data_IF_307960588934
#
_entry.id   IF_307960588934
#
_cell.length_a   1.000
_cell.length_b   1.000
_cell.length_c   1.000
_cell.angle_alpha   90.00
_cell.angle_beta   90.00
_cell.angle_gamma   90.00
#
_symmetry.space_group_name_H-M   'P 1'
#
loop_
_entity.id
_entity.type
_entity.pdbx_description
1 polymer ?
#
# COMPACT_ATOMS: atom_id res chain seq x y z
N UNK A 1 -7.52 -18.35 -3.02
CA UNK A 1 -7.18 -17.44 -3.30
C UNK A 1 -7.47 -16.62 -4.72
N UNK A 2 -5.73 -17.39 -5.26
CA UNK A 2 -6.07 -17.27 -6.80
C UNK A 2 -7.36 -17.03 -8.04
N UNK A 3 -7.95 -18.17 -7.38
CA UNK A 3 -9.49 -18.09 -8.12
C UNK A 3 -10.69 -16.73 -8.17
N UNK A 4 -10.06 -15.90 -7.27
CA UNK A 4 -11.29 -14.86 -6.89
C UNK A 4 -10.49 -13.73 -7.17
N UNK A 5 -9.06 -13.58 -7.48
CA UNK A 5 -8.33 -12.80 -8.55
C UNK A 5 -8.34 -12.68 -9.58
N UNK A 6 -8.64 -14.23 -9.99
CA UNK A 6 -9.02 -14.63 -11.36
C UNK A 6 -10.22 -13.62 -12.13
N UNK A 7 -11.04 -14.00 -10.89
CA UNK A 7 -12.54 -13.59 -11.44
C UNK A 7 -12.71 -12.42 -11.26
N UNK A 8 -11.75 -11.17 -10.35
CA UNK A 8 -11.65 -9.72 -10.76
C UNK A 8 -10.74 -9.28 -11.93
N UNK A 9 -9.79 -9.78 -12.06
CA UNK A 9 -9.10 -9.80 -13.27
C UNK A 9 -10.27 -9.91 -14.35
N UNK A 10 -10.93 -10.66 -14.28
CA UNK A 10 -12.02 -11.15 -15.74
C UNK A 10 -12.97 -10.03 -15.78
N UNK A 11 -13.46 -9.66 -14.59
CA UNK A 11 -14.24 -8.24 -14.76
C UNK A 11 -13.92 -7.36 -15.00
N UNK A 12 -12.21 -7.05 -14.93
CA UNK A 12 -11.98 -5.66 -15.61
C UNK A 12 -11.74 -5.88 -17.22
N UNK A 13 -11.40 -6.51 -17.39
CA UNK A 13 -10.71 -7.67 -18.83
C UNK A 13 -9.97 -7.10 -18.97
N UNK A 14 -10.11 -6.40 -20.46
CA UNK A 14 -8.86 -5.49 -21.15
C UNK A 14 -9.51 -3.76 -20.63
N UNK A 15 -10.16 -3.72 -19.95
CA UNK A 15 -10.08 -2.24 -20.07
C UNK A 15 -11.42 -1.34 -18.73
N UNK A 16 -11.74 -0.37 -17.99
CA UNK A 16 -12.39 -0.11 -17.56
C UNK A 16 -12.52 1.30 -18.24
N UNK A 17 -14.03 1.92 -17.61
CA UNK A 17 -14.58 3.09 -18.76
C UNK A 17 -14.58 2.95 -19.97
N UNK A 18 -13.65 4.22 -20.05
CA UNK A 18 -13.47 4.35 -21.95
C UNK A 18 -12.55 3.63 -22.55
N UNK A 19 -11.68 2.37 -21.24
CA UNK A 19 -10.88 1.61 -21.90
C UNK A 19 -11.24 0.26 -22.33
N UNK A 20 -12.35 0.31 -22.01
CA UNK A 20 -13.61 -0.74 -22.07
C UNK A 20 -14.66 -0.90 -23.38
N UNK A 21 -14.44 0.36 -23.50
CA UNK A 21 -15.42 0.63 -24.73
C UNK A 21 -15.07 0.16 -26.46
N UNK A 22 -16.21 -1.17 -26.58
CA UNK A 22 -15.64 -2.08 -27.80
C UNK A 22 -15.59 -3.33 -27.42
N UNK A 23 -14.80 -3.51 -26.43
CA UNK A 23 -14.51 -4.60 -25.81
C UNK A 23 -15.76 -5.19 -24.55
N UNK A 24 -16.37 -4.43 -24.11
CA UNK A 24 -17.55 -5.04 -23.27
C UNK A 24 -18.80 -4.65 -24.01
N UNK A 25 -19.57 -5.16 -23.26
CA UNK A 25 -21.37 -5.20 -23.80
C UNK A 25 -21.57 -3.36 -23.41
N UNK A 26 -22.02 -2.94 -24.40
CA UNK A 26 -22.45 -1.26 -24.44
C UNK A 26 -22.67 -0.76 -22.84
N UNK A 27 -23.75 -1.27 -22.23
CA UNK A 27 -24.62 -1.43 -21.12
C UNK A 27 -23.97 -1.45 -19.89
N UNK A 28 -22.77 -2.15 -19.72
CA UNK A 28 -21.50 -2.35 -19.11
C UNK A 28 -20.54 -1.24 -19.01
N UNK A 29 -20.37 -0.79 -20.64
CA UNK A 29 -18.99 0.23 -20.36
C UNK A 29 -19.79 1.61 -19.91
N UNK A 30 -20.99 1.54 -20.07
CA UNK A 30 -22.03 2.45 -20.25
C UNK A 30 -22.48 2.91 -18.63
N UNK A 31 -22.51 1.88 -17.84
CA UNK A 31 -22.69 1.58 -16.50
C UNK A 31 -21.19 1.94 -16.15
N UNK A 32 -20.18 2.08 -16.04
CA UNK A 32 -19.07 2.09 -15.75
C UNK A 32 -18.44 3.70 -16.02
N UNK A 33 -18.94 4.10 -17.16
CA UNK A 33 -18.40 5.55 -17.39
C UNK A 33 -19.72 6.61 -16.67
N UNK A 34 -20.74 6.26 -16.48
CA UNK A 34 -22.19 6.83 -15.30
C UNK A 34 -21.25 6.40 -13.54
N UNK A 35 -20.80 5.72 -13.27
CA UNK A 35 -20.16 4.89 -12.28
C UNK A 35 -19.09 5.52 -11.55
N UNK A 36 -17.95 6.16 -12.82
CA UNK A 36 -16.53 6.66 -12.65
C UNK A 36 -16.84 8.64 -12.44
N UNK A 37 -17.83 8.81 -13.57
CA UNK A 37 -18.53 10.08 -13.57
C UNK A 37 -18.48 10.72 -12.23
N UNK A 38 -19.38 9.58 -11.84
CA UNK A 38 -20.24 10.09 -10.32
C UNK A 38 -19.00 9.92 -9.47
N UNK A 39 -18.13 8.65 -9.22
CA UNK A 39 -17.00 8.56 -8.26
C UNK A 39 -15.92 10.00 -8.47
N UNK A 40 -15.54 10.39 -9.54
CA UNK A 40 -14.72 11.31 -9.40
C UNK A 40 -15.50 13.07 -9.13
N UNK A 41 -16.81 12.80 -9.27
CA UNK A 41 -17.30 14.30 -8.86
C UNK A 41 -17.35 14.21 -6.92
N UNK A 42 -17.77 12.88 -6.70
CA UNK A 42 -17.46 13.26 -5.42
C UNK A 42 -16.60 13.53 -4.96
N UNK A 43 -15.14 12.80 -5.22
CA UNK A 43 -14.11 12.63 -4.75
C UNK A 43 -13.35 14.01 -4.67
N UNK A 44 -14.01 14.67 -5.71
CA UNK A 44 -13.16 16.27 -6.05
C UNK A 44 -14.15 16.78 -4.10
N UNK A 45 -14.80 17.13 -4.11
CA UNK A 45 -15.20 17.24 -3.17
C UNK A 45 -14.67 16.83 -1.50
N UNK A 46 -14.05 15.63 -1.43
CA UNK A 46 -13.45 14.84 -0.23
C UNK A 46 -13.08 16.04 0.39
N UNK A 47 -13.00 16.69 1.64
CA UNK A 47 -12.13 16.87 2.65
C UNK A 47 -11.98 15.62 4.20
N UNK A 48 -10.81 16.38 4.79
CA UNK A 48 -10.61 16.18 6.59
C UNK A 48 -12.37 16.25 6.74
N UNK A 49 -12.66 17.14 7.02
CA UNK A 49 -14.37 17.19 7.48
C UNK A 49 -15.06 16.81 6.76
N UNK A 50 -15.43 16.41 5.34
CA UNK A 50 -16.93 15.33 5.15
C UNK A 50 -16.73 14.60 4.98
N UNK A 51 -15.50 13.47 5.21
CA UNK A 51 -14.84 12.34 5.00
C UNK A 51 -16.04 11.45 5.20
N UNK A 52 -16.75 11.86 6.33
CA UNK A 52 -17.71 11.16 6.76
C UNK A 52 -19.29 10.89 6.09
N UNK A 53 -19.28 11.95 5.50
CA UNK A 53 -20.56 12.58 4.63
C UNK A 53 -20.50 11.88 2.97
N UNK A 54 -19.00 12.11 2.81
CA UNK A 54 -18.93 11.93 1.37
C UNK A 54 -18.55 10.07 1.03
N UNK A 55 -17.94 9.66 2.16
CA UNK A 55 -17.88 8.07 2.09
C UNK A 55 -19.04 7.35 2.33
N UNK A 56 -20.00 7.78 2.53
CA UNK A 56 -21.45 7.32 2.37
C UNK A 56 -22.30 7.38 1.31
N UNK A 57 -21.60 8.41 0.33
CA UNK A 57 -22.04 8.95 -1.30
C UNK A 57 -20.92 7.90 -2.06
N UNK A 58 -19.92 7.26 -1.39
CA UNK A 58 -18.81 6.91 -2.14
C UNK A 58 -18.63 5.18 -1.91
N UNK A 59 -19.26 4.93 -0.82
CA UNK A 59 -20.04 3.61 -0.63
C UNK A 59 -20.80 3.37 -1.58
N UNK A 60 -22.17 4.32 -1.88
CA UNK A 60 -23.23 4.17 -3.24
C UNK A 60 -22.83 3.47 -4.02
N UNK A 61 -21.82 4.06 -4.50
CA UNK A 61 -20.66 4.25 -5.97
C UNK A 61 -20.38 2.96 -5.62
N UNK A 62 -19.35 2.20 -4.72
CA UNK A 62 -18.48 0.89 -4.69
C UNK A 62 -19.85 -0.03 -5.18
N UNK A 63 -20.50 0.16 -3.95
CA UNK A 63 -22.11 -1.02 -4.47
C UNK A 63 -22.11 -1.31 -5.94
N UNK A 64 -22.44 -0.02 -6.73
CA UNK A 64 -22.94 -0.72 -8.05
C UNK A 64 -21.36 -0.70 -8.96
N UNK A 65 -20.40 -0.35 -8.75
CA UNK A 65 -19.30 -0.83 -9.48
C UNK A 65 -17.45 -0.77 -8.77
N UNK A 66 -17.42 -1.31 -7.69
CA UNK A 66 -15.93 -1.39 -7.01
C UNK A 66 -14.85 -1.03 -7.58
N UNK A 67 -14.45 -1.56 -8.99
CA UNK A 67 -13.28 -1.62 -9.89
C UNK A 67 -13.44 -0.20 -10.18
N UNK A 68 -14.20 0.35 -10.82
CA UNK A 68 -14.45 2.00 -11.67
C UNK A 68 -14.17 2.80 -10.34
N UNK A 69 -14.73 2.49 -8.76
CA UNK A 69 -14.45 3.32 -7.85
C UNK A 69 -13.02 3.32 -7.46
N UNK A 70 -12.57 1.84 -7.01
CA UNK A 70 -11.21 2.19 -6.48
C UNK A 70 -10.00 2.35 -7.87
N UNK A 71 -10.07 2.46 -8.91
CA UNK A 71 -9.44 2.94 -9.68
C UNK A 71 -9.32 4.34 -9.72
N UNK A 72 -10.26 4.80 -10.16
CA UNK A 72 -10.17 6.59 -9.40
C UNK A 72 -9.64 7.10 -8.05
N UNK A 73 -9.94 6.50 -7.23
CA UNK A 73 -9.35 6.51 -5.48
C UNK A 73 -8.39 6.49 -5.38
N UNK A 74 -7.70 5.48 -6.45
CA UNK A 74 -6.29 4.81 -6.62
C UNK A 74 -5.19 5.95 -6.96
N UNK A 75 -5.75 6.19 -8.40
CA UNK A 75 -5.46 7.42 -9.50
C UNK A 75 -5.49 8.62 -8.57
N UNK A 76 -6.14 9.41 -7.70
CA UNK A 76 -6.34 10.25 -6.61
C UNK A 76 -5.29 10.24 -5.64
N UNK A 77 -4.70 9.52 -5.41
CA UNK A 77 -4.32 8.86 -4.26
C UNK A 77 -2.56 9.23 -4.79
N UNK A 78 -2.27 8.54 -5.73
CA UNK A 78 -1.27 8.21 -6.44
C UNK A 78 -0.67 10.30 -7.03
N UNK A 79 -1.39 10.62 -6.79
CA UNK A 79 -1.55 12.28 -7.20
C UNK A 79 -1.44 13.55 -5.91
N UNK A 80 -1.82 13.01 -4.59
CA UNK A 80 -1.77 13.67 -3.57
C UNK A 80 -2.13 12.80 -2.71
N UNK A 81 -1.13 12.96 -1.23
CA UNK A 81 -0.86 12.36 -0.48
C UNK A 81 -2.03 13.17 0.67
N UNK A 82 -2.18 13.99 0.60
CA UNK A 82 -3.30 14.73 1.62
C UNK A 82 -4.57 14.53 1.53
N UNK A 83 -5.10 13.81 0.41
CA UNK A 83 -6.11 12.52 0.65
C UNK A 83 -6.27 11.17 0.94
N UNK A 84 -4.96 10.74 1.34
CA UNK A 84 -4.49 9.46 1.76
C UNK A 84 -5.68 8.93 3.35
N UNK A 85 -5.63 10.02 4.39
CA UNK A 85 -6.33 10.43 5.29
C UNK A 85 -7.42 10.28 5.70
N UNK A 86 -8.37 11.22 4.34
CA UNK A 86 -9.92 11.37 4.32
C UNK A 86 -10.04 9.76 3.52
N UNK A 87 -9.42 9.98 2.52
CA UNK A 87 -10.17 8.24 1.44
C UNK A 87 -10.34 7.14 2.53
N UNK A 88 -8.98 6.91 3.58
CA UNK A 88 -9.31 5.53 4.71
C UNK A 88 -10.51 6.03 5.45
N UNK A 89 -10.98 7.36 6.00
CA UNK A 89 -11.87 7.44 6.57
C UNK A 89 -13.01 7.43 5.89
N UNK A 90 -13.06 7.77 4.80
CA UNK A 90 -13.92 7.55 3.97
C UNK A 90 -14.69 5.91 4.02
N UNK A 91 -13.53 5.28 3.70
CA UNK A 91 -14.05 3.91 3.77
C UNK A 91 -14.33 3.15 4.84
N UNK A 92 -15.14 2.95 5.84
CA UNK A 92 -15.65 2.95 6.70
C UNK A 92 -16.87 2.31 6.39
N UNK A 93 -17.64 3.00 5.30
CA UNK A 93 -18.78 2.71 5.15
C UNK A 93 -18.57 1.03 4.28
N UNK A 94 -17.67 0.61 3.31
CA UNK A 94 -17.47 -0.22 2.61
C UNK A 94 -18.19 -0.94 2.80
N UNK A 95 -18.58 -1.94 2.14
CA UNK A 95 -18.48 -3.60 1.78
C UNK A 95 -17.38 -4.50 2.46
N UNK A 96 -16.93 -5.65 3.09
CA UNK A 96 -16.23 -6.28 2.73
C UNK A 96 -15.59 -6.70 1.80
N UNK A 97 -16.78 -7.29 0.48
CA UNK A 97 -16.12 -7.30 -0.97
C UNK A 97 -15.88 -6.10 -1.70
N UNK A 98 -15.76 -4.80 -1.06
CA UNK A 98 -15.50 -4.30 -2.04
C UNK A 98 -14.19 -3.38 -1.30
N UNK A 99 -14.24 -3.93 0.14
CA UNK A 99 -12.03 -3.93 0.14
C UNK A 99 -11.75 -4.82 -0.23
N UNK A 100 -12.10 -5.76 -0.29
CA UNK A 100 -11.27 -7.00 -1.17
C UNK A 100 -11.30 -6.27 -2.53
N UNK A 101 -12.04 -5.89 -3.44
CA UNK A 101 -11.64 -5.35 -4.50
C UNK A 101 -10.58 -3.92 -4.95
N UNK A 102 -10.59 -3.85 -3.65
CA UNK A 102 -9.64 -2.37 -3.13
C UNK A 102 -8.45 -3.09 -3.16
N UNK A 103 -8.17 -4.21 -2.67
CA UNK A 103 -6.74 -4.44 -2.33
C UNK A 103 -6.03 -5.50 -3.83
N UNK A 104 -7.17 -6.09 -4.00
CA UNK A 104 -6.96 -6.21 -5.86
C UNK A 104 -6.47 -5.14 -6.95
N UNK A 105 -7.32 -4.37 -6.91
CA UNK A 105 -6.69 -2.94 -7.51
C UNK A 105 -5.63 -2.46 -7.43
N UNK A 106 -5.11 -2.44 -5.50
CA UNK A 106 -4.18 -1.63 -5.03
C UNK A 106 -2.68 -2.66 -6.06
N UNK A 107 -3.03 -3.95 -6.13
CA UNK A 107 -1.53 -4.99 -6.30
C UNK A 107 -2.01 -4.17 -8.21
N UNK A 108 -2.57 -4.49 -8.73
CA UNK A 108 -2.67 -3.44 -10.25
C UNK A 108 -2.39 -2.41 -10.39
N UNK A 109 -2.64 -1.30 -9.33
CA UNK A 109 -1.60 0.00 -9.99
C UNK A 109 -0.24 -0.19 -9.58
N UNK A 110 0.60 -1.26 -8.46
CA UNK A 110 1.80 -0.93 -8.09
C UNK A 110 2.32 -1.78 -9.71
N UNK A 111 1.22 -2.88 -9.86
CA UNK A 111 2.18 -3.33 -11.09
C UNK A 111 1.56 -2.57 -12.56
N UNK A 112 1.81 -0.63 -12.79
CA UNK A 112 0.91 -0.75 -13.46
C UNK A 112 2.22 -0.41 -14.64
N UNK A 113 3.57 -1.02 -14.55
CA UNK A 113 4.48 -0.71 -15.75
C UNK A 113 4.83 0.58 -15.41
N UNK A 114 4.78 1.02 -15.09
CA UNK A 114 5.43 2.93 -14.76
C UNK A 114 6.74 2.97 -13.89
N UNK A 115 7.57 3.59 -14.24
CA UNK A 115 8.96 3.74 -13.71
C UNK A 115 8.48 4.26 -12.42
N UNK A 116 9.19 3.21 -11.46
CA UNK A 116 9.40 3.36 -9.74
C UNK A 116 10.30 4.50 -9.40
N UNK A 117 11.02 4.55 -10.37
CA UNK A 117 12.26 5.93 -9.80
C UNK A 117 11.32 6.71 -10.24
N UNK A 118 12.18 8.26 -10.02
CA UNK A 118 12.04 9.86 -10.59
C UNK A 118 13.37 10.04 -11.40
N UNK A 119 12.78 10.85 -12.74
CA UNK A 119 13.87 11.03 -13.55
C UNK A 119 15.64 11.21 -12.94
N UNK A 120 15.55 12.09 -11.80
CA UNK A 120 16.84 12.19 -11.38
C UNK A 120 17.85 10.80 -10.71
N UNK A 121 16.93 10.01 -10.63
CA UNK A 121 17.45 8.49 -10.32
C UNK A 121 17.93 8.51 -8.54
N UNK A 122 17.18 9.31 -8.02
CA UNK A 122 17.79 9.73 -6.40
C UNK A 122 16.94 8.55 -5.61
N UNK A 123 15.43 9.11 -5.82
CA UNK A 123 14.33 8.81 -5.22
C UNK A 123 13.54 8.24 -5.48
N UNK A 124 12.63 7.38 -4.61
CA UNK A 124 11.55 6.34 -5.14
C UNK A 124 10.06 7.74 -6.00
N UNK A 125 9.49 7.42 -6.90
CA UNK A 125 8.60 8.10 -7.77
C UNK A 125 7.60 8.54 -6.78
N UNK A 126 6.94 10.21 -6.73
CA UNK A 126 6.30 9.92 -5.41
C UNK A 126 4.97 9.50 -5.80
N UNK A 127 4.21 8.83 -6.89
CA UNK A 127 2.83 7.98 -6.13
C UNK A 127 3.31 6.96 -5.63
N UNK A 128 4.48 5.67 -5.85
CA UNK A 128 4.50 4.46 -5.21
C UNK A 128 4.72 5.24 -3.50
N UNK A 129 5.57 5.88 -3.38
CA UNK A 129 5.52 6.57 -2.25
C UNK A 129 4.28 6.74 -1.32
N UNK A 130 3.36 7.72 -2.21
CA UNK A 130 1.72 7.80 -1.55
C UNK A 130 1.36 6.70 -1.42
N UNK A 131 1.23 5.80 -2.65
CA UNK A 131 0.74 4.32 -2.65
C UNK A 131 0.63 3.19 -1.39
N UNK A 132 2.34 3.23 -1.39
CA UNK A 132 2.74 2.70 -0.09
C UNK A 132 2.49 3.05 0.99
N UNK A 133 2.40 4.56 1.04
CA UNK A 133 1.86 5.09 2.53
C UNK A 133 0.20 4.91 2.60
N UNK A 134 -0.12 4.88 1.54
CA UNK A 134 -1.84 4.36 1.47
C UNK A 134 -2.04 2.76 2.38
N UNK A 135 -0.85 2.03 1.59
CA UNK A 135 -1.13 0.54 2.56
C UNK A 135 -0.67 0.81 3.45
N UNK A 136 -0.01 1.87 4.25
CA UNK A 136 0.48 1.09 5.82
C UNK A 136 -1.14 1.81 6.56
N UNK A 137 -1.58 3.13 5.68
CA UNK A 137 -2.81 3.19 6.59
C UNK A 137 -3.84 2.84 6.64
N UNK A 138 -4.19 1.77 5.22
CA UNK A 138 -5.19 1.16 5.37
C UNK A 138 -5.09 -0.26 6.36
N UNK A 139 -4.13 -1.10 5.91
CA UNK A 139 -4.27 -2.18 6.60
C UNK A 139 -4.16 -1.97 8.20
N UNK A 140 -3.32 -0.66 8.63
CA UNK A 140 -3.31 -0.09 9.69
C UNK A 140 -4.78 -0.11 10.77
N UNK A 141 -5.31 0.44 9.90
CA UNK A 141 -6.96 0.75 10.05
C UNK A 141 -8.12 -0.70 9.82
N UNK A 142 -8.47 -0.96 8.70
CA UNK A 142 -8.82 -2.09 8.19
C UNK A 142 -8.16 -3.75 8.20
N UNK A 143 -7.66 -4.11 8.93
CA UNK A 143 -6.99 -5.46 9.19
C UNK A 143 -7.82 -6.04 9.05
N UNK A 144 -9.04 -6.44 9.17
CA UNK A 144 -9.77 -7.52 8.02
C UNK A 144 -9.68 -7.50 6.77
N UNK A 145 -9.47 -6.36 6.28
CA UNK A 145 -8.96 -6.75 4.45
C UNK A 145 -7.69 -7.41 3.84
N UNK A 146 -8.05 -8.57 3.19
CA UNK A 146 -7.42 -9.12 2.36
C UNK A 146 -6.00 -8.60 1.93
N UNK A 147 -4.77 -8.91 2.69
CA UNK A 147 -3.74 -8.92 2.53
C UNK A 147 -2.54 -9.94 1.77
N UNK A 148 -3.41 -10.71 1.64
CA UNK A 148 -2.42 -11.91 1.00
C UNK A 148 -1.63 -11.94 -0.14
N UNK A 149 -3.06 -11.37 -1.31
CA UNK A 149 -2.36 -10.95 -2.32
C UNK A 149 -1.46 -9.86 -2.94
N UNK A 150 -1.10 -8.91 -2.01
CA UNK A 150 -0.12 -7.91 -1.53
C UNK A 150 1.02 -8.46 -1.03
N UNK A 151 0.89 -9.72 -0.14
CA UNK A 151 2.44 -10.39 -0.23
C UNK A 151 3.08 -11.14 -1.01
N UNK A 152 2.19 -12.15 -1.32
CA UNK A 152 2.19 -12.63 -2.64
C UNK A 152 3.16 -11.54 -3.72
N UNK A 153 2.16 -10.53 -3.99
CA UNK A 153 2.77 -9.74 -5.25
C UNK A 153 4.54 -9.31 -5.07
N UNK A 154 4.90 -8.82 -3.39
CA UNK A 154 5.84 -8.35 -2.90
C UNK A 154 6.90 -9.60 -3.11
N UNK A 155 6.61 -10.91 -2.82
CA UNK A 155 7.58 -11.92 -2.82
C UNK A 155 7.81 -12.38 -3.99
N UNK A 156 6.77 -12.03 -5.30
CA UNK A 156 7.01 -12.61 -6.27
C UNK A 156 7.78 -10.95 -7.29
N UNK A 157 7.83 -9.59 -7.12
CA UNK A 157 8.47 -8.75 -7.40
C UNK A 157 10.24 -8.95 -6.87
N UNK A 158 10.31 -9.18 -5.54
CA UNK A 158 11.88 -9.70 -5.16
C UNK A 158 12.53 -10.43 -5.42
N UNK A 159 11.63 -11.37 -5.77
CA UNK A 159 12.41 -12.54 -6.40
C UNK A 159 12.99 -12.30 -8.16
N UNK A 160 12.58 -11.57 -9.09
CA UNK A 160 12.57 -10.72 -9.73
C UNK A 160 13.28 -9.68 -9.86
N UNK A 161 13.54 -9.56 -8.77
CA UNK A 161 14.84 -8.03 -8.52
C UNK A 161 14.51 -7.32 -7.92
N UNK A 162 13.63 -7.01 -8.51
CA UNK A 162 12.44 -5.26 -8.28
C UNK A 162 12.82 -4.93 -6.64
N UNK A 163 13.71 -4.26 -6.08
CA UNK A 163 13.88 -3.76 -4.99
C UNK A 163 13.36 -2.75 -4.55
N UNK A 164 12.58 -1.78 -5.34
CA UNK A 164 12.27 -0.46 -4.86
C UNK A 164 10.56 -0.80 -4.46
N UNK A 165 10.49 -1.88 -4.61
CA UNK A 165 9.06 -3.15 -4.03
C UNK A 165 8.55 -3.35 -2.51
N UNK A 166 10.02 -3.12 -2.27
CA UNK A 166 10.80 -3.11 -0.70
C UNK A 166 9.72 -1.52 0.04
N UNK A 167 9.80 -0.45 -0.42
CA UNK A 167 8.55 0.48 0.15
C UNK A 167 7.65 0.42 0.36
N UNK A 168 6.36 -0.85 0.05
CA UNK A 168 5.39 -1.12 0.42
C UNK A 168 5.57 -1.98 1.49
N UNK A 169 6.65 -2.67 1.61
CA UNK A 169 6.89 -4.06 2.65
C UNK A 169 7.31 -2.80 4.45
N UNK A 170 7.97 -2.09 4.11
CA UNK A 170 8.43 -1.12 5.13
C UNK A 170 7.47 -0.19 5.56
N UNK A 171 6.50 0.65 4.69
CA UNK A 171 5.18 0.74 5.10
C UNK A 171 4.60 -0.10 5.69
N UNK A 172 3.99 -0.81 5.62
CA UNK A 172 3.16 -2.46 6.27
C UNK A 172 3.78 -2.84 7.64
N UNK A 173 5.27 -2.86 7.80
CA UNK A 173 6.20 -2.81 8.86
C UNK A 173 5.99 -1.81 10.07
N UNK A 174 6.58 -0.43 9.43
CA UNK A 174 6.41 0.62 10.16
C UNK A 174 5.13 0.91 10.71
N UNK A 175 3.93 1.19 10.06
CA UNK A 175 2.34 1.91 10.24
C UNK A 175 1.76 0.54 11.20
N UNK A 176 1.80 -0.53 9.95
CA UNK A 176 1.09 -2.15 10.66
C UNK A 176 1.70 -2.60 11.81
N UNK A 177 2.76 -2.81 11.70
CA UNK A 177 3.61 -3.41 12.67
C UNK A 177 4.30 -2.59 13.64
N UNK A 178 4.06 -1.86 13.97
CA UNK A 178 4.24 -0.63 14.74
C UNK A 178 5.81 -1.00 14.94
N UNK A 179 7.02 -1.25 13.98
CA UNK A 179 8.36 -0.94 14.21
C UNK A 179 8.73 0.26 13.98
N UNK A 180 9.51 1.28 14.64
CA UNK A 180 9.41 2.55 15.25
C UNK A 180 10.54 2.47 14.92
N UNK A 181 11.28 2.35 13.47
CA UNK A 181 12.46 2.84 12.59
C UNK A 181 13.15 4.23 13.66
N UNK A 182 13.98 3.31 14.33
CA UNK A 182 14.85 4.69 14.94
C UNK A 182 15.29 5.86 13.70
N UNK A 183 15.08 6.94 14.41
CA UNK A 183 15.70 8.05 13.45
C UNK A 183 17.15 7.91 12.94
N UNK A 184 17.88 8.04 12.39
CA UNK A 184 19.48 8.36 11.86
C UNK A 184 20.11 8.62 12.64
N UNK A 185 19.75 9.29 13.41
CA UNK A 185 20.58 10.08 15.00
C UNK A 185 19.49 9.87 16.14
N UNK A 186 20.17 8.18 16.59
CA UNK A 186 19.98 8.76 18.16
C UNK A 186 20.68 9.01 18.78
N UNK A 187 20.52 9.84 19.69
CA UNK A 187 21.33 10.28 21.15
C UNK A 187 21.55 9.15 21.72
N UNK A 188 22.81 9.61 22.75
CA UNK A 188 23.43 8.99 23.02
C UNK A 188 22.63 7.90 24.29
N UNK A 189 21.54 8.88 24.75
CA UNK A 189 20.78 8.72 25.92
C UNK A 189 19.77 7.58 25.44
N UNK A 190 19.74 7.94 24.05
CA UNK A 190 18.54 6.85 23.34
C UNK A 190 19.02 5.65 23.38
N UNK A 191 20.37 5.50 22.99
CA UNK A 191 21.03 4.36 22.38
C UNK A 191 21.26 3.58 23.47
N UNK A 192 21.55 4.52 25.43
CA UNK A 192 21.69 3.69 26.29
C UNK A 192 20.13 3.29 26.58
N UNK A 193 19.32 3.81 27.00
CA UNK A 193 18.03 4.03 26.65
C UNK A 193 17.35 2.46 26.11
N UNK A 194 17.66 2.00 25.11
CA UNK A 194 17.17 0.77 24.01
C UNK A 194 18.07 0.21 24.90
N UNK A 195 19.16 -0.15 25.30
CA UNK A 195 19.69 -1.26 25.72
C UNK A 195 19.51 -1.81 27.22
N UNK A 196 18.84 -0.98 27.79
CA UNK A 196 18.03 -1.23 28.94
C UNK A 196 17.02 -2.02 29.18
N UNK A 197 15.85 -2.26 30.27
CA UNK A 197 15.18 -3.15 30.64
C UNK A 197 13.57 -2.76 28.94
N UNK A 198 12.68 -3.27 29.04
CA UNK A 198 11.50 -3.64 28.49
C UNK A 198 11.05 -1.58 28.77
N UNK A 199 10.33 -1.61 30.19
CA UNK A 199 10.34 -0.83 30.55
C UNK A 199 10.92 0.92 30.12
N UNK A 200 12.38 0.59 30.18
CA UNK A 200 13.50 2.10 29.77
C UNK A 200 13.33 1.89 28.41
N UNK A 201 13.13 0.97 27.64
CA UNK A 201 13.13 0.99 25.94
C UNK A 201 11.98 1.78 25.41
N UNK A 202 10.28 1.50 26.35
CA UNK A 202 9.30 2.02 25.76
C UNK A 202 9.37 3.20 26.24
N UNK A 203 9.69 3.86 26.88
CA UNK A 203 10.11 5.10 27.15
C UNK A 203 10.96 6.11 26.47
N UNK A 204 12.09 5.41 25.81
CA UNK A 204 13.02 6.10 25.47
C UNK A 204 13.13 5.81 23.37
N UNK A 205 11.96 4.77 23.28
CA UNK A 205 11.54 5.03 21.85
C UNK A 205 10.58 6.01 21.69
N UNK A 206 9.29 5.88 22.72
CA UNK A 206 8.52 6.69 21.98
C UNK A 206 8.10 8.27 23.12
N UNK A 207 9.51 8.64 23.93
CA UNK A 207 9.55 10.07 23.97
C UNK A 207 8.35 10.23 24.77
N UNK A 208 7.62 9.52 25.44
CA UNK A 208 6.41 9.78 26.08
C UNK A 208 5.24 9.94 24.77
N UNK A 209 5.50 9.77 23.58
CA UNK A 209 4.81 9.82 22.68
C UNK A 209 3.76 7.91 22.47
N UNK A 210 3.20 7.53 23.01
CA UNK A 210 2.75 6.32 23.40
C UNK A 210 1.71 6.51 22.01
N UNK A 211 2.26 6.01 20.89
CA UNK A 211 1.51 5.99 19.82
C UNK A 211 0.87 4.10 20.19
N UNK A 212 -0.77 4.41 20.04
CA UNK A 212 -1.54 2.60 20.52
C UNK A 212 -1.03 2.09 19.87
N UNK A 213 -0.14 1.08 20.04
CA UNK A 213 -0.02 -0.54 19.00
C UNK A 213 -1.47 -1.11 18.63
N UNK A 214 -1.51 -0.87 17.30
CA UNK A 214 -2.55 -1.71 16.28
C UNK A 214 -2.39 -3.00 16.42
N UNK A 215 -2.96 -3.69 18.24
CA UNK A 215 -2.17 -5.18 18.00
C UNK A 215 -3.39 -5.80 17.61
N UNK A 216 -4.52 -5.21 16.82
CA UNK A 216 -5.32 -6.21 16.06
C UNK A 216 -4.74 -6.28 14.67
N UNK A 217 -3.92 -5.37 14.34
CA UNK A 217 -3.59 -5.31 12.90
C UNK A 217 -1.73 -5.71 12.92
N UNK A 218 -1.36 -5.35 13.70
CA UNK A 218 -0.11 -6.11 13.84
C UNK A 218 -0.15 -7.98 13.93
N UNK A 219 -1.91 -8.72 14.55
CA UNK A 219 -1.86 -9.93 14.44
C UNK A 219 -2.05 -10.24 13.44
N UNK A 220 -2.80 -9.02 12.54
CA UNK A 220 -3.62 -9.72 11.22
C UNK A 220 -2.20 -9.78 10.41
N UNK A 221 -1.18 -8.88 10.48
CA UNK A 221 -0.29 -8.78 9.41
C UNK A 221 0.84 -9.78 10.06
N UNK A 222 0.71 -10.75 11.04
CA UNK A 222 1.50 -11.71 11.54
C UNK A 222 0.73 -12.84 10.95
N UNK A 223 -0.44 -12.91 10.95
CA UNK A 223 -1.45 -13.93 10.60
C UNK A 223 -1.42 -13.88 8.74
N UNK A 224 -1.71 -13.16 8.18
CA UNK A 224 -1.41 -13.08 6.59
C UNK A 224 0.11 -13.23 6.53
N UNK A 225 1.11 -12.91 7.08
CA UNK A 225 2.55 -13.26 6.61
C UNK A 225 2.66 -15.11 6.95
N UNK A 226 2.14 -15.51 7.94
CA UNK A 226 2.20 -16.81 8.00
C UNK A 226 0.58 -17.87 7.30
N UNK A 227 -0.23 -17.58 6.58
CA UNK A 227 -0.80 -17.84 6.29
C UNK A 227 -0.63 -17.87 4.75
N UNK A 228 -0.06 -16.97 4.32
CA UNK A 228 0.42 -16.82 2.69
C UNK A 228 1.99 -17.43 2.45
N UNK A 229 2.38 -17.93 3.86
CA UNK A 229 3.45 -18.82 3.12
C UNK A 229 4.98 -17.56 2.89
N UNK A 230 4.81 -16.18 3.06
CA UNK A 230 5.40 -15.22 3.09
C UNK A 230 6.43 -14.90 3.80
N UNK A 231 6.29 -14.70 5.13
CA UNK A 231 7.10 -15.02 5.75
C UNK A 231 8.98 -14.91 6.01
N UNK A 232 8.57 -16.54 5.46
CA UNK A 232 10.15 -16.85 5.07
C UNK A 232 10.51 -16.64 4.11
N UNK A 233 10.28 -16.59 2.82
CA UNK A 233 10.71 -16.05 1.60
C UNK A 233 10.97 -14.64 1.63
N UNK A 234 10.37 -13.94 2.17
CA UNK A 234 10.26 -12.32 2.37
C UNK A 234 11.51 -11.71 3.13
N UNK A 235 12.04 -12.67 4.58
CA UNK A 235 13.47 -12.49 5.17
C UNK A 235 14.29 -12.77 4.37
N UNK A 236 14.57 -13.61 3.09
CA UNK A 236 15.60 -14.35 3.02
C UNK A 236 15.60 -13.68 1.76
N UNK A 237 14.77 -13.14 0.63
CA UNK A 237 14.61 -12.04 -0.38
C UNK A 237 15.19 -10.47 0.11
N UNK A 238 14.84 -10.02 1.18
CA UNK A 238 15.47 -8.84 2.00
C UNK A 238 16.65 -9.29 2.14
N UNK A 239 17.22 -10.07 2.02
CA UNK A 239 18.91 -10.14 3.26
C UNK A 239 19.36 -10.34 1.92
N UNK A 240 19.28 -11.69 0.43
CA UNK A 240 19.50 -11.51 -0.91
C UNK A 240 19.29 -10.36 -1.61
N UNK A 241 18.69 -9.38 -1.28
CA UNK A 241 18.36 -8.32 -2.40
C UNK A 241 19.58 -6.98 -1.79
N UNK A 242 20.03 -7.61 -0.45
CA UNK A 242 21.16 -6.84 -0.10
C UNK A 242 22.17 -6.75 -0.64
N UNK A 243 22.83 -8.21 -0.54
CA UNK A 243 23.47 -8.89 -1.69
C UNK A 243 23.94 -8.50 -3.34
N UNK A 244 22.35 -8.63 -3.95
CA UNK A 244 22.27 -7.87 -5.06
C UNK A 244 22.13 -6.70 -5.29
N UNK A 245 21.63 -5.93 -4.37
CA UNK A 245 22.39 -4.28 -5.01
C UNK A 245 23.75 -3.88 -4.63
N UNK A 246 24.28 -4.86 -4.13
CA UNK A 246 25.98 -4.37 -4.66
C UNK A 246 26.63 -4.73 -5.46
N UNK A 247 26.07 -6.09 -5.44
CA UNK A 247 26.95 -7.29 -7.02
C UNK A 247 26.39 -7.09 -8.15
N UNK A 248 25.10 -6.87 -8.26
CA UNK A 248 24.15 -7.39 -9.54
C UNK A 248 23.37 -6.01 -10.15
N UNK A 249 23.41 -4.68 -9.41
CA UNK A 249 22.67 -3.72 -10.35
C UNK A 249 23.52 -3.03 -10.38
N UNK A 250 22.45 -3.04 -12.49
CA UNK A 250 23.63 -1.91 -13.21
C UNK A 250 23.23 -0.09 -12.92
N UNK A 251 22.86 -0.12 -12.07
CA UNK A 251 22.82 1.50 -11.57
C UNK A 251 24.07 1.96 -11.64
N UNK A 252 24.46 2.95 -12.05
CA UNK A 252 25.59 3.98 -11.63
C UNK A 252 25.65 4.46 -10.68
N UNK A 253 24.44 5.20 -9.95
CA UNK A 253 24.12 6.04 -9.00
C UNK A 253 24.52 5.66 -8.09
N UNK A 254 25.96 5.60 -7.42
CA UNK A 254 25.80 5.41 -5.85
C UNK A 254 25.28 5.30 -4.97
N UNK A 255 24.70 6.31 -4.70
CA UNK A 255 23.17 7.35 -4.29
C UNK A 255 22.38 6.30 -3.48
N UNK A 256 21.77 5.66 -4.97
CA UNK A 256 20.93 4.85 -4.90
C UNK A 256 21.24 3.60 -4.33
N UNK A 257 22.32 2.97 -4.83
CA UNK A 257 22.90 1.48 -4.15
C UNK A 257 22.88 1.83 -2.38
N UNK A 258 23.65 2.98 -2.00
CA UNK A 258 23.38 3.30 -0.65
C UNK A 258 22.28 3.27 0.06
N UNK A 259 21.08 4.25 -0.57
CA UNK A 259 19.90 3.87 -0.46
C UNK A 259 19.44 2.81 -0.11
N UNK A 260 19.35 2.20 -1.27
CA UNK A 260 18.55 0.71 -1.53
C UNK A 260 19.21 -0.10 -0.43
N UNK A 261 20.81 -0.12 0.26
CA UNK A 261 20.95 -1.24 0.66
C UNK A 261 20.66 -0.67 2.26
N UNK A 262 20.62 0.42 2.62
CA UNK A 262 20.10 0.53 3.54
C UNK A 262 18.88 0.85 3.79
N UNK A 263 17.77 0.42 2.77
CA UNK A 263 16.61 -0.31 3.08
C UNK A 263 16.05 -1.28 3.22
N UNK A 264 17.01 -2.00 3.34
CA UNK A 264 16.83 -3.12 3.56
C UNK A 264 17.53 -3.77 4.80
N UNK A 265 18.13 -3.06 5.75
CA UNK A 265 18.67 -3.07 6.81
C UNK A 265 17.20 -2.98 8.04
#
# INVERSE_FOLDING_TARGET
>A
FGVRYDVYAAWVGDGLEREGLGQKHVEVALAELRCGRRARDVLKRLSKENAKHTGRQLAKVAHANPHVLFNAVLSQIQSYDNLIQPIVDSLRFMTPLALDVLSFSLVAHLNSGRDKMQDDGLFVSQWLAYLSQFVGVLYRKYPSTELHGLLVFLVNRLRSGHSLDLVVLKELLVRVGGVEMPGTELSEKQLHGMAGGEALRAETVAFGVKERAARRAQAALRGALFASGAALPLLLLIAQQRSHILYETATQHLKLMGWLFDTCE
#
